data_IF_503041773705
#
_entry.id   IF_503041773705
#
_cell.length_a   1.000
_cell.length_b   1.000
_cell.length_c   1.000
_cell.angle_alpha   90.00
_cell.angle_beta   90.00
_cell.angle_gamma   90.00
#
_symmetry.space_group_name_H-M   'P 1'
#
loop_
_entity.id
_entity.type
_entity.pdbx_description
1 polymer ?
#
# COMPACT_ATOMS: atom_id res chain seq x y z
N UNK A 1 51.62 -32.77 -40.79
CA UNK A 1 51.84 -32.14 -39.34
C UNK A 1 50.37 -30.56 -39.82
N UNK A 2 49.36 -31.56 -40.92
CA UNK A 2 48.30 -30.67 -40.52
C UNK A 2 46.81 -30.97 -40.12
N UNK A 3 46.84 -31.66 -39.37
CA UNK A 3 45.55 -32.00 -38.71
C UNK A 3 45.43 -31.68 -37.15
N UNK A 4 46.01 -30.73 -36.41
CA UNK A 4 46.55 -30.53 -35.23
C UNK A 4 45.85 -28.69 -35.10
N UNK A 5 45.39 -27.93 -35.49
CA UNK A 5 45.25 -26.83 -35.79
C UNK A 5 43.59 -26.53 -36.20
N UNK A 6 42.78 -27.69 -36.24
CA UNK A 6 41.31 -27.13 -36.19
C UNK A 6 40.81 -27.26 -35.16
N UNK A 7 41.43 -27.87 -34.14
CA UNK A 7 40.43 -28.25 -32.53
C UNK A 7 40.59 -26.70 -31.52
N UNK A 8 41.27 -25.51 -31.76
CA UNK A 8 40.97 -24.52 -31.05
C UNK A 8 40.09 -23.73 -31.33
N UNK A 9 39.37 -23.26 -32.08
CA UNK A 9 38.60 -22.28 -32.88
C UNK A 9 37.30 -22.30 -32.25
N UNK A 10 36.90 -23.32 -31.69
CA UNK A 10 35.34 -24.14 -31.64
C UNK A 10 34.76 -23.90 -30.18
N UNK A 11 35.88 -23.81 -28.95
CA UNK A 11 35.75 -23.07 -27.83
C UNK A 11 35.47 -21.68 -27.20
N UNK A 12 35.47 -20.77 -27.76
CA UNK A 12 35.53 -19.23 -28.21
C UNK A 12 34.34 -18.52 -28.06
N UNK A 13 33.40 -19.37 -28.73
CA UNK A 13 32.15 -18.92 -29.23
C UNK A 13 30.76 -19.28 -28.12
N UNK A 14 31.20 -19.81 -26.94
CA UNK A 14 30.42 -20.04 -25.87
C UNK A 14 30.30 -19.20 -25.00
N UNK A 15 30.87 -18.55 -24.71
CA UNK A 15 31.15 -17.58 -23.50
C UNK A 15 30.50 -15.81 -23.67
N UNK A 16 29.99 -15.42 -25.08
CA UNK A 16 28.78 -14.49 -24.43
C UNK A 16 27.73 -14.55 -24.49
N UNK A 17 27.00 -15.62 -24.42
CA UNK A 17 25.39 -15.47 -24.43
C UNK A 17 24.77 -15.66 -22.80
N UNK A 18 25.67 -15.22 -21.65
CA UNK A 18 25.31 -15.46 -20.77
C UNK A 18 25.10 -13.47 -19.85
N UNK A 19 24.98 -12.97 -20.96
CA UNK A 19 24.56 -11.73 -19.69
C UNK A 19 23.21 -10.56 -21.03
N UNK A 20 22.49 -11.48 -21.56
CA UNK A 20 20.71 -11.13 -21.74
C UNK A 20 20.36 -10.99 -20.36
N UNK A 21 20.21 -9.26 -19.96
CA UNK A 21 19.10 -9.11 -18.47
C UNK A 21 17.99 -9.97 -18.92
N UNK A 22 17.81 -11.36 -17.78
CA UNK A 22 16.67 -12.38 -18.65
C UNK A 22 15.56 -11.21 -17.72
N UNK A 23 14.75 -10.38 -19.11
CA UNK A 23 13.35 -9.84 -18.42
C UNK A 23 12.24 -10.58 -17.90
N UNK A 24 11.72 -10.15 -16.88
CA UNK A 24 10.25 -11.51 -17.26
C UNK A 24 9.33 -11.79 -17.79
N UNK A 25 8.53 -12.16 -18.28
CA UNK A 25 7.78 -12.04 -18.94
C UNK A 25 6.20 -11.76 -18.75
N UNK A 26 6.10 -11.38 -17.23
CA UNK A 26 4.86 -10.55 -17.36
C UNK A 26 5.67 -9.56 -15.70
N UNK A 27 5.20 -8.44 -15.63
CA UNK A 27 4.78 -7.94 -14.08
C UNK A 27 3.30 -8.03 -13.51
N UNK A 28 3.11 -8.49 -12.29
CA UNK A 28 2.31 -8.76 -11.50
C UNK A 28 2.61 -7.90 -10.62
N UNK A 29 1.31 -6.24 -10.74
CA UNK A 29 1.80 -5.54 -10.31
C UNK A 29 -0.12 -5.40 -9.49
N UNK A 30 0.12 -4.53 -8.18
CA UNK A 30 -1.51 -4.29 -7.82
C UNK A 30 -1.94 -2.96 -8.59
N UNK A 31 -3.39 -2.66 -8.62
CA UNK A 31 -4.44 -2.17 -8.63
C UNK A 31 -4.73 -1.43 -7.51
N UNK A 32 -4.26 -0.80 -6.81
CA UNK A 32 -4.96 0.15 -5.08
C UNK A 32 -5.51 1.38 -5.55
N UNK A 33 -6.80 1.49 -5.37
CA UNK A 33 -7.45 3.00 -5.98
C UNK A 33 -7.61 3.59 -4.31
N UNK A 34 -8.05 2.53 -3.07
CA UNK A 34 -8.46 3.26 -1.44
C UNK A 34 -6.78 3.31 -1.12
N UNK A 35 -6.68 4.42 0.19
CA UNK A 35 -7.44 5.69 0.05
C UNK A 35 -7.76 6.44 -0.94
N UNK A 36 -6.59 7.34 -2.07
CA UNK A 36 -6.72 7.77 -3.25
C UNK A 36 -5.43 8.15 -3.35
N UNK A 37 -4.82 6.33 -4.11
CA UNK A 37 -3.58 6.60 -4.89
C UNK A 37 -3.66 7.06 -6.20
N UNK A 38 -2.93 8.11 -6.59
CA UNK A 38 -3.49 9.02 -7.63
C UNK A 38 -2.32 8.47 -8.56
N UNK A 39 -0.60 8.07 -8.02
CA UNK A 39 0.60 7.90 -9.11
C UNK A 39 -0.24 6.46 -9.38
N UNK A 40 -0.84 5.29 -8.83
CA UNK A 40 -1.11 4.49 -9.25
C UNK A 40 -2.24 4.36 -10.54
N UNK A 41 -3.43 5.15 -10.15
CA UNK A 41 -4.23 5.52 -11.36
C UNK A 41 -4.07 5.80 -12.80
N UNK A 42 -2.65 7.18 -12.55
CA UNK A 42 -2.24 7.36 -13.53
C UNK A 42 -1.55 6.60 -14.49
N UNK A 43 -0.94 6.00 -13.76
CA UNK A 43 0.34 4.60 -14.43
C UNK A 43 -1.03 3.64 -15.12
N UNK A 44 -1.71 3.56 -14.47
CA UNK A 44 -2.44 2.54 -15.07
C UNK A 44 -3.87 3.00 -15.84
N UNK A 45 -4.29 4.43 -16.14
CA UNK A 45 -4.76 4.71 -16.80
C UNK A 45 -4.41 5.62 -18.27
N UNK A 46 -2.61 5.93 -18.37
CA UNK A 46 -2.09 6.23 -19.70
C UNK A 46 -1.05 5.14 -19.98
N UNK A 47 -1.66 3.61 -19.01
CA UNK A 47 -0.73 2.79 -19.91
C UNK A 47 0.79 3.20 -19.64
N UNK A 48 1.37 3.84 -18.24
CA UNK A 48 2.97 4.43 -18.40
C UNK A 48 3.85 3.13 -18.58
N UNK A 49 3.29 1.78 -17.53
CA UNK A 49 4.43 0.69 -17.64
C UNK A 49 4.11 -0.24 -18.77
N UNK A 50 3.16 -0.65 -19.63
CA UNK A 50 2.97 -1.26 -20.88
C UNK A 50 3.88 0.00 -21.55
N UNK A 51 4.09 1.36 -21.83
CA UNK A 51 4.71 2.10 -22.68
C UNK A 51 6.61 1.46 -22.48
N UNK A 52 6.30 1.66 -20.85
CA UNK A 52 7.87 1.76 -20.64
C UNK A 52 8.10 -0.20 -20.49
N UNK A 53 8.24 -0.52 -20.66
CA UNK A 53 8.07 -2.23 -20.63
C UNK A 53 7.74 -2.97 -22.46
N UNK A 54 7.44 -2.02 -22.98
CA UNK A 54 6.78 -2.38 -24.49
C UNK A 54 8.34 -3.02 -25.52
N UNK A 55 8.97 -2.63 -25.25
CA UNK A 55 10.56 -3.21 -26.04
C UNK A 55 11.10 -4.13 -25.59
N UNK A 56 11.12 -4.45 -24.20
CA UNK A 56 11.16 -5.80 -23.69
C UNK A 56 10.05 -6.84 -23.99
N UNK A 57 9.02 -6.91 -24.50
CA UNK A 57 7.95 -7.01 -24.19
C UNK A 57 7.28 -7.96 -22.94
N UNK A 58 7.73 -7.21 -22.37
CA UNK A 58 6.67 -7.30 -20.53
C UNK A 58 5.84 -7.10 -20.68
N UNK A 59 4.63 -7.78 -20.25
CA UNK A 59 3.15 -7.95 -20.05
C UNK A 59 2.75 -7.16 -18.53
N UNK A 60 2.18 -6.22 -18.50
CA UNK A 60 1.82 -5.52 -17.24
C UNK A 60 0.66 -6.39 -17.00
N UNK A 61 0.75 -6.83 -15.80
CA UNK A 61 -1.10 -7.37 -15.10
C UNK A 61 -1.06 -6.84 -14.15
N UNK A 62 -1.91 -6.03 -13.99
CA UNK A 62 -2.61 -5.00 -12.76
C UNK A 62 -3.79 -6.04 -12.15
N UNK A 63 -3.46 -6.44 -10.78
CA UNK A 63 -3.87 -7.14 -9.86
C UNK A 63 -4.96 -5.95 -9.35
N UNK A 64 -6.33 -6.40 -9.34
CA UNK A 64 -7.51 -5.40 -8.73
C UNK A 64 -7.27 -6.02 -7.13
N UNK A 65 -6.80 -4.99 -5.94
CA UNK A 65 -6.97 -5.61 -4.44
C UNK A 65 -7.64 -4.59 -3.95
N UNK A 66 -8.80 -5.37 -3.24
CA UNK A 66 -9.93 -4.74 -2.08
C UNK A 66 -8.97 -4.71 -0.72
N UNK A 67 -7.90 -5.46 -0.24
CA UNK A 67 -7.40 -5.43 1.43
C UNK A 67 -6.12 -5.81 1.55
N UNK A 68 -5.40 -4.87 2.03
CA UNK A 68 -4.08 -5.35 2.07
C UNK A 68 -3.14 -6.63 2.90
N UNK A 69 -4.51 -7.56 3.41
CA UNK A 69 -3.89 -8.75 3.27
C UNK A 69 -3.55 -9.20 2.03
N UNK A 70 -4.18 -9.11 1.40
CA UNK A 70 -4.40 -9.92 0.13
C UNK A 70 -3.54 -9.38 -0.79
N UNK A 71 -2.80 -8.82 -0.62
CA UNK A 71 -1.31 -7.92 -1.06
C UNK A 71 0.01 -9.25 -0.20
N UNK A 72 -0.23 -8.82 0.80
CA UNK A 72 0.29 -9.80 2.00
C UNK A 72 0.63 -11.28 1.41
N UNK A 73 -0.75 -11.78 1.20
CA UNK A 73 -0.85 -12.88 0.63
C UNK A 73 -0.63 -13.70 -0.95
N UNK A 74 -0.56 -12.45 -1.72
CA UNK A 74 -0.41 -12.55 -3.51
C UNK A 74 1.01 -12.88 -3.51
N UNK A 75 1.69 -11.39 -2.46
CA UNK A 75 3.57 -11.99 -3.02
C UNK A 75 3.91 -13.22 -2.06
N UNK A 76 3.03 -13.55 -1.22
CA UNK A 76 4.15 -14.48 -0.17
C UNK A 76 3.78 -16.06 -0.99
N UNK A 77 2.51 -16.11 -2.35
CA UNK A 77 1.88 -16.86 -2.96
C UNK A 77 3.15 -17.19 -4.33
N UNK A 78 4.09 -15.73 -4.74
CA UNK A 78 4.39 -15.24 -5.77
C UNK A 78 3.56 -15.08 -6.88
N UNK A 79 1.94 -14.77 -7.05
CA UNK A 79 1.00 -14.33 -7.59
C UNK A 79 1.61 -12.81 -7.67
N UNK A 80 1.98 -12.04 -6.48
CA UNK A 80 2.10 -10.37 -6.92
C UNK A 80 3.88 -10.18 -6.84
N UNK A 81 4.24 -9.44 -7.75
CA UNK A 81 5.55 -9.23 -7.68
C UNK A 81 6.07 -8.23 -7.16
N UNK A 82 4.78 -6.62 -7.63
CA UNK A 82 4.85 -5.52 -6.51
C UNK A 82 3.82 -5.11 -6.18
N UNK A 83 3.70 -3.90 -5.08
CA UNK A 83 3.13 -3.36 -5.13
C UNK A 83 2.57 -1.99 -4.92
N UNK A 84 1.59 -1.08 -5.49
CA UNK A 84 1.87 -0.19 -5.77
C UNK A 84 1.46 0.64 -4.86
N UNK A 85 1.17 0.73 -4.22
CA UNK A 85 0.81 0.98 -2.73
C UNK A 85 0.35 0.57 -1.39
N UNK A 86 1.77 -0.35 -0.41
CA UNK A 86 1.32 -0.72 0.62
C UNK A 86 1.66 0.20 2.03
N UNK A 87 0.41 0.06 2.61
CA UNK A 87 1.16 0.75 4.34
C UNK A 87 2.22 -0.42 5.02
N UNK A 88 2.98 0.75 5.46
CA UNK A 88 4.34 0.11 6.06
C UNK A 88 4.18 -0.21 7.75
N UNK A 89 2.95 -0.32 7.93
CA UNK A 89 2.08 -0.97 9.32
C UNK A 89 2.03 -2.76 8.89
N UNK A 90 1.85 -2.73 7.33
CA UNK A 90 1.12 -3.92 6.77
C UNK A 90 2.51 -4.82 6.23
N UNK A 91 3.50 -4.10 5.83
CA UNK A 91 4.85 -4.29 5.39
C UNK A 91 5.53 -4.95 6.88
N UNK A 92 5.33 -3.89 8.11
CA UNK A 92 6.60 -4.34 9.22
C UNK A 92 5.35 -5.58 9.62
N UNK A 93 4.37 -5.91 9.61
CA UNK A 93 3.75 -7.73 10.14
C UNK A 93 3.68 -8.48 9.42
N UNK A 94 4.20 -8.20 7.52
CA UNK A 94 4.43 -9.33 7.15
C UNK A 94 5.70 -9.43 7.13
N UNK A 95 6.91 -8.97 7.18
CA UNK A 95 8.32 -9.13 7.29
C UNK A 95 8.62 -9.99 9.10
N UNK A 96 7.85 -9.78 10.16
CA UNK A 96 7.95 -10.12 11.07
C UNK A 96 7.35 -11.24 11.02
N UNK A 97 6.49 -11.75 9.97
CA UNK A 97 5.92 -13.31 9.94
C UNK A 97 6.75 -13.75 8.75
N UNK A 98 7.61 -13.41 8.64
CA UNK A 98 8.50 -14.11 7.18
C UNK A 98 8.63 -13.99 5.82
N UNK A 99 7.74 -12.53 5.68
CA UNK A 99 7.98 -12.86 4.37
C UNK A 99 8.94 -11.60 3.69
N UNK A 100 9.29 -11.48 2.87
CA UNK A 100 10.15 -10.47 2.68
C UNK A 100 10.11 -9.74 1.40
N UNK A 101 9.94 -8.55 1.89
CA UNK A 101 9.11 -7.54 0.97
C UNK A 101 9.54 -6.04 0.86
N UNK A 102 10.41 -5.64 0.09
CA UNK A 102 11.24 -4.17 0.37
C UNK A 102 10.60 -3.21 -0.34
N UNK A 103 10.97 -2.16 0.38
CA UNK A 103 10.11 -0.82 -0.18
C UNK A 103 11.28 -0.19 -0.88
N UNK A 104 10.43 0.27 -2.31
CA UNK A 104 11.27 0.76 -3.59
C UNK A 104 10.95 2.59 -3.00
N UNK A 105 9.82 2.64 -3.33
CA UNK A 105 10.13 4.23 -3.55
C UNK A 105 8.72 4.81 -2.45
N UNK A 106 8.49 6.45 -2.16
CA UNK A 106 7.20 7.14 -1.42
C UNK A 106 5.90 6.61 -2.39
N UNK A 107 4.63 6.53 -1.62
CA UNK A 107 3.49 7.13 -2.55
C UNK A 107 2.75 8.02 -1.73
N UNK A 108 2.58 8.24 -0.73
CA UNK A 108 1.68 8.81 -0.06
C UNK A 108 1.75 9.33 1.63
N UNK A 109 1.48 10.43 2.23
CA UNK A 109 1.47 9.91 3.92
C UNK A 109 -0.37 10.42 4.16
N UNK A 110 -0.98 9.54 4.05
CA UNK A 110 -2.46 10.12 4.11
C UNK A 110 -3.24 9.16 5.05
N UNK A 111 -2.66 10.67 6.33
CA UNK A 111 -3.09 10.51 7.68
C UNK A 111 -4.54 10.62 7.74
N UNK A 112 -4.75 11.78 7.14
CA UNK A 112 -6.49 12.08 7.62
C UNK A 112 -7.42 11.17 6.56
N UNK A 113 -7.13 10.22 5.62
CA UNK A 113 -7.57 9.24 4.13
C UNK A 113 -8.24 7.99 5.34
N UNK A 114 -7.95 7.78 6.49
CA UNK A 114 -7.63 6.62 7.53
C UNK A 114 -8.28 7.02 8.96
N UNK A 115 -9.85 6.88 9.10
CA UNK A 115 -10.49 7.02 10.32
C UNK A 115 -11.44 6.14 10.87
N UNK A 116 -11.63 6.26 12.21
CA UNK A 116 -12.80 5.40 12.66
C UNK A 116 -14.23 6.17 12.44
N UNK A 117 -15.46 5.76 12.01
CA UNK A 117 -16.37 6.33 11.79
C UNK A 117 -17.64 5.99 12.85
N UNK A 118 -18.12 6.45 13.70
CA UNK A 118 -18.97 6.15 14.61
C UNK A 118 -20.42 6.78 13.67
N UNK A 119 -21.51 6.26 14.68
CA UNK A 119 -23.02 6.55 15.06
C UNK A 119 -23.01 7.60 15.67
N UNK A 120 -24.21 8.65 15.60
CA UNK A 120 -24.22 9.73 16.55
C UNK A 120 -24.58 9.39 18.28
N UNK A 121 -24.41 8.25 18.29
CA UNK A 121 -24.32 7.75 20.14
C UNK A 121 -23.29 7.58 20.22
N UNK A 122 -22.41 7.59 19.95
CA UNK A 122 -20.40 7.60 20.04
C UNK A 122 -20.52 9.10 19.99
N UNK A 123 -19.83 9.17 20.68
CA UNK A 123 -19.07 10.43 20.71
C UNK A 123 -17.61 10.18 21.12
N UNK A 124 -16.86 9.48 22.05
CA UNK A 124 -15.63 9.36 21.93
C UNK A 124 -15.25 7.93 22.02
N UNK A 125 -13.83 8.23 22.04
CA UNK A 125 -13.25 6.64 21.60
C UNK A 125 -13.90 6.08 23.17
N UNK A 126 -13.59 6.21 24.06
CA UNK A 126 -14.04 5.50 25.32
C UNK A 126 -15.52 4.94 25.38
N UNK A 127 -16.87 5.76 24.53
CA UNK A 127 -18.04 5.09 24.36
C UNK A 127 -17.69 3.96 23.84
N UNK A 128 -16.84 3.44 22.54
CA UNK A 128 -16.15 2.22 22.54
C UNK A 128 -16.22 0.90 23.14
N UNK A 129 -16.50 1.12 24.25
CA UNK A 129 -16.36 0.12 25.58
C UNK A 129 -17.76 -0.60 25.20
N UNK A 130 -17.83 -1.90 24.74
CA UNK A 130 -18.27 -2.73 24.65
C UNK A 130 -19.61 -2.72 23.62
N UNK A 131 -19.01 -1.83 22.73
CA UNK A 131 -19.69 -1.51 21.51
C UNK A 131 -19.13 -2.46 20.37
N UNK A 132 -20.15 -2.44 19.03
CA UNK A 132 -19.48 -3.31 18.03
C UNK A 132 -18.64 -2.56 16.70
N UNK A 133 -17.19 -2.87 16.66
CA UNK A 133 -16.25 -2.23 16.03
C UNK A 133 -16.13 -3.08 14.45
N UNK A 134 -16.66 -2.37 13.09
CA UNK A 134 -15.93 -3.47 11.98
C UNK A 134 -14.97 -2.97 11.49
N UNK A 135 -14.12 -3.32 10.68
CA UNK A 135 -13.02 -2.82 9.74
C UNK A 135 -11.88 -4.07 9.84
N UNK A 136 -10.68 -3.99 8.62
CA UNK A 136 -9.73 -5.13 8.62
C UNK A 136 -8.49 -5.40 9.41
N UNK A 137 -8.50 -6.29 9.97
CA UNK A 137 -7.55 -6.82 10.61
C UNK A 137 -6.10 -6.85 9.62
N UNK A 138 -5.06 -6.68 10.90
CA UNK A 138 -3.47 -6.99 10.20
C UNK A 138 -3.46 -5.62 9.13
N UNK A 139 -4.14 -4.69 9.53
CA UNK A 139 -3.48 -3.24 8.13
C UNK A 139 -3.05 -1.76 9.47
N UNK A 140 -2.84 -0.85 8.95
CA UNK A 140 -3.12 0.02 9.14
C UNK A 140 -4.28 0.90 10.18
N UNK A 141 -5.43 0.56 9.67
CA UNK A 141 -6.55 0.95 10.54
C UNK A 141 -6.69 -0.20 11.98
N UNK A 142 -6.41 -1.28 11.80
CA UNK A 142 -6.18 -1.72 13.05
C UNK A 142 -5.03 -1.08 13.76
N UNK A 143 -3.34 -1.41 13.18
CA UNK A 143 -2.72 -0.14 14.17
C UNK A 143 -3.64 1.18 14.94
N UNK A 144 -4.23 1.81 13.82
CA UNK A 144 -5.13 3.04 14.72
C UNK A 144 -6.16 2.76 15.85
N UNK A 145 -6.77 1.63 15.36
CA UNK A 145 -7.94 1.29 16.13
C UNK A 145 -7.30 0.85 17.41
N UNK A 146 -5.91 -0.06 17.69
CA UNK A 146 -5.04 -0.04 19.08
C UNK A 146 -4.67 1.24 19.86
N UNK A 147 -3.83 1.97 18.55
CA UNK A 147 -3.71 3.24 18.91
C UNK A 147 -4.65 4.03 19.81
N UNK A 148 -6.01 4.23 19.54
CA UNK A 148 -6.77 5.27 19.87
C UNK A 148 -7.16 4.53 20.92
N UNK A 149 -7.46 3.27 21.13
CA UNK A 149 -7.96 2.75 22.47
C UNK A 149 -7.47 3.24 22.97
N UNK A 150 -5.80 2.75 23.11
CA UNK A 150 -4.43 3.01 23.69
C UNK A 150 -4.16 4.34 24.79
N UNK A 151 -4.67 5.35 24.18
CA UNK A 151 -5.02 6.68 24.42
C UNK A 151 -5.83 6.86 25.63
N UNK A 152 -7.07 6.17 25.53
CA UNK A 152 -8.19 6.27 26.44
C UNK A 152 -7.82 4.72 27.90
N UNK A 153 -6.77 4.44 27.85
CA UNK A 153 -6.11 3.03 28.27
C UNK A 153 -6.89 1.99 28.38
N UNK A 154 -7.63 1.74 26.83
CA UNK A 154 -8.19 0.58 26.52
C UNK A 154 -7.64 -0.33 25.95
N UNK A 155 -7.96 -1.44 25.69
CA UNK A 155 -7.36 -2.48 24.66
C UNK A 155 -8.06 -2.89 24.13
N UNK A 156 -8.10 -3.79 22.90
CA UNK A 156 -9.05 -4.37 21.76
C UNK A 156 -9.82 -5.44 22.09
N UNK A 157 -9.42 -5.95 23.86
CA UNK A 157 -10.56 -7.05 24.06
C UNK A 157 -11.99 -6.29 25.08
N UNK A 158 -11.88 -4.67 24.83
CA UNK A 158 -12.86 -4.12 25.64
C UNK A 158 -13.63 -3.60 24.32
N UNK A 159 -13.46 -4.00 22.95
CA UNK A 159 -14.57 -3.82 22.39
C UNK A 159 -15.37 -5.23 21.91
N UNK A 160 -16.14 -5.12 21.32
CA UNK A 160 -16.28 -6.22 19.94
C UNK A 160 -15.93 -5.68 18.79
N UNK A 161 -15.12 -6.34 18.17
CA UNK A 161 -14.13 -5.98 17.27
C UNK A 161 -14.20 -7.17 16.02
N UNK A 162 -15.25 -7.11 15.13
CA UNK A 162 -15.21 -7.65 13.82
C UNK A 162 -14.33 -7.85 12.53
N UNK A 163 -13.68 -8.78 12.02
CA UNK A 163 -12.87 -8.08 10.83
C UNK A 163 -13.73 -8.48 9.91
N UNK A 164 -13.60 -7.32 9.12
CA UNK A 164 -14.04 -7.33 7.66
C UNK A 164 -13.32 -6.56 6.45
N UNK A 165 -13.70 -6.43 5.14
CA UNK A 165 -13.06 -5.61 4.00
C UNK A 165 -14.02 -4.14 4.54
N UNK A 166 -13.07 -3.10 4.08
CA UNK A 166 -13.49 -1.87 3.72
C UNK A 166 -15.19 -1.86 3.09
N UNK A 167 -15.39 -2.04 2.24
CA UNK A 167 -17.00 -2.18 1.39
C UNK A 167 -17.79 -2.72 2.81
N UNK A 168 -17.67 -4.21 3.11
CA UNK A 168 -18.14 -4.47 4.09
C UNK A 168 -18.63 -3.87 4.95
N UNK A 169 -17.25 -3.19 5.56
CA UNK A 169 -17.57 -2.00 7.25
C UNK A 169 -18.59 -1.34 6.51
N UNK A 170 -18.35 -0.09 5.67
CA UNK A 170 -18.75 0.91 5.32
C UNK A 170 -20.58 -0.07 5.58
N UNK A 171 -20.77 -0.79 4.74
CA UNK A 171 -22.09 -1.44 4.59
C UNK A 171 -23.05 -1.61 6.03
N UNK A 172 -21.89 -1.93 6.85
CA UNK A 172 -22.24 -2.84 8.11
C UNK A 172 -22.91 -1.41 9.00
N UNK A 173 -21.88 -0.83 8.97
CA UNK A 173 -21.93 0.76 9.58
C UNK A 173 -23.14 1.46 9.27
N UNK A 174 -23.56 1.48 7.79
CA UNK A 174 -24.66 2.29 7.89
C UNK A 174 -26.20 1.67 7.33
N UNK A 175 -25.67 0.45 7.59
CA UNK A 175 -26.87 -0.57 7.79
C UNK A 175 -27.61 -0.56 9.22
N UNK A 176 -26.71 0.03 10.18
CA UNK A 176 -27.15 0.38 11.64
C UNK A 176 -26.89 -1.21 12.42
N UNK A 177 -26.10 -2.26 11.77
CA UNK A 177 -25.65 -3.55 12.28
C UNK A 177 -24.06 -3.21 12.94
N UNK A 178 -23.64 -2.26 13.24
CA UNK A 178 -22.25 -1.81 13.83
C UNK A 178 -22.21 -0.54 14.22
N UNK A 179 -21.44 -0.25 15.48
CA UNK A 179 -22.31 0.99 16.36
C UNK A 179 -20.77 2.17 15.59
N UNK A 180 -19.67 1.35 15.14
CA UNK A 180 -17.98 1.89 14.68
C UNK A 180 -18.00 1.35 13.44
N UNK A 181 -17.13 1.64 12.31
CA UNK A 181 -16.16 1.48 11.31
C UNK A 181 -15.15 2.32 11.04
N UNK A 182 -13.93 0.93 10.59
CA UNK A 182 -12.82 1.82 10.73
C UNK A 182 -12.81 1.53 8.38
N UNK A 183 -12.71 2.82 8.47
CA UNK A 183 -13.15 3.02 7.09
C UNK A 183 -11.50 4.23 6.65
N UNK A 184 -11.66 4.29 5.10
CA UNK A 184 -10.53 4.82 4.35
C UNK A 184 -11.00 5.80 3.10
N UNK A 185 -10.93 6.58 3.19
CA UNK A 185 -11.03 7.79 1.66
C UNK A 185 -11.85 7.67 1.21
N UNK A 186 -12.78 7.52 0.61
CA UNK A 186 -14.13 7.71 0.24
C UNK A 186 -14.97 6.83 0.58
N UNK A 187 -15.13 6.17 1.40
CA UNK A 187 -15.81 5.10 2.93
C UNK A 187 -15.95 6.58 4.15
N UNK A 188 -15.26 6.96 4.16
CA UNK A 188 -15.68 7.86 5.31
C UNK A 188 -16.19 8.79 4.85
N UNK A 189 -16.24 9.64 3.71
CA UNK A 189 -16.78 10.82 2.82
C UNK A 189 -18.77 10.15 2.60
N UNK A 190 -18.53 9.09 2.64
CA UNK A 190 -20.00 8.46 1.98
C UNK A 190 -20.51 7.54 3.63
N UNK A 191 -19.86 7.43 4.52
CA UNK A 191 -20.55 7.29 5.74
C UNK A 191 -20.45 8.79 6.89
N UNK A 192 -19.84 10.34 6.13
CA UNK A 192 -20.60 11.18 6.69
C UNK A 192 -21.63 12.01 5.92
N UNK A 193 -21.66 11.52 4.40
CA UNK A 193 -23.14 12.03 3.79
C UNK A 193 -24.55 11.10 4.61
N UNK A 194 -23.94 9.80 5.34
CA UNK A 194 -25.01 8.87 5.59
C UNK A 194 -25.35 9.28 6.94
N UNK A 195 -24.57 10.19 7.97
CA UNK A 195 -25.23 10.93 9.13
C UNK A 195 -24.37 10.48 10.05
N UNK A 196 -23.11 9.46 9.92
CA UNK A 196 -21.74 8.69 10.96
C UNK A 196 -21.17 10.29 10.96
N UNK A 197 -19.85 10.51 12.11
CA UNK A 197 -19.24 11.46 12.22
C UNK A 197 -17.96 10.51 12.12
N UNK A 198 -16.83 11.54 12.15
CA UNK A 198 -15.88 11.10 12.24
C UNK A 198 -15.27 11.18 13.76
N UNK A 199 -14.98 10.11 14.63
CA UNK A 199 -14.58 9.98 16.00
C UNK A 199 -13.32 10.48 16.39
N UNK A 200 -12.64 9.65 14.90
CA UNK A 200 -10.99 9.98 14.95
C UNK A 200 -9.81 9.57 13.54
N UNK A 201 -9.02 10.30 13.14
CA UNK A 201 -8.66 10.20 12.08
C UNK A 201 -7.05 9.49 12.68
N UNK A 202 -6.40 9.21 11.52
CA UNK A 202 -4.99 8.50 11.94
C UNK A 202 -3.70 9.76 12.12
N UNK A 203 -4.30 11.31 11.69
CA UNK A 203 -3.24 12.02 11.98
C UNK A 203 -3.13 12.41 13.46
N UNK A 204 -2.35 12.86 13.76
CA UNK A 204 -1.20 12.75 15.02
C UNK A 204 -1.60 11.32 16.30
N UNK A 205 -1.76 10.54 15.42
CA UNK A 205 -2.30 9.03 16.33
C UNK A 205 -1.34 8.33 15.88
N UNK A 206 -1.20 8.09 14.43
CA UNK A 206 -0.22 7.08 14.15
C UNK A 206 0.02 7.66 12.84
N UNK A 207 1.39 7.23 12.22
CA UNK A 207 2.24 8.03 10.80
C UNK A 207 1.67 6.45 10.04
N UNK A 208 1.37 7.09 8.77
CA UNK A 208 0.62 6.14 7.80
C UNK A 208 0.92 6.21 6.45
N UNK A 209 2.35 5.57 6.11
CA UNK A 209 3.39 5.94 4.94
C UNK A 209 2.72 4.72 4.16
N UNK A 210 2.42 5.15 2.98
CA UNK A 210 2.13 4.39 1.75
C UNK A 210 3.59 4.26 1.00
N UNK A 211 3.50 3.10 0.80
CA UNK A 211 5.07 2.72 -0.20
C UNK A 211 5.00 1.94 -1.64
N UNK A 212 5.76 2.03 -2.32
CA UNK A 212 5.85 1.35 -3.46
C UNK A 212 6.73 -0.02 -2.80
N UNK A 213 5.95 -0.93 -3.18
CA UNK A 213 6.89 -2.61 -2.37
C UNK A 213 7.46 -3.16 -3.30
N UNK A 214 8.33 -4.50 -3.08
CA UNK A 214 8.16 -5.34 -4.33
C UNK A 214 8.84 -7.05 -3.50
N UNK A 215 8.44 -7.95 -3.94
CA UNK A 215 9.27 -8.90 -3.20
C UNK A 215 10.32 -9.17 -3.35
N UNK A 216 11.25 -9.68 -2.51
CA UNK A 216 12.61 -9.49 -2.70
C UNK A 216 13.29 -10.20 -3.52
N UNK A 217 12.75 -11.58 -4.08
CA UNK A 217 13.53 -12.40 -5.12
C UNK A 217 12.88 -11.93 -6.26
N UNK A 218 11.98 -10.98 -6.42
CA UNK A 218 11.69 -10.44 -7.53
C UNK A 218 12.63 -9.50 -7.94
N UNK A 219 12.92 -8.65 -6.99
CA UNK A 219 13.82 -7.52 -6.85
C UNK A 219 15.65 -7.97 -7.24
N UNK A 220 16.16 -9.38 -6.47
CA UNK A 220 16.79 -9.78 -6.73
C UNK A 220 17.23 -10.20 -8.48
N UNK A 221 16.28 -10.69 -8.72
CA UNK A 221 16.27 -11.35 -10.16
C UNK A 221 15.72 -10.43 -11.19
N UNK A 222 15.02 -9.24 -10.86
CA UNK A 222 15.02 -8.41 -12.09
C UNK A 222 15.33 -6.52 -11.59
N UNK A 223 16.61 -6.21 -10.81
CA UNK A 223 16.41 -5.16 -10.40
C UNK A 223 15.90 -3.63 -11.31
N UNK A 224 16.46 -4.20 -13.03
CA UNK A 224 16.42 -3.55 -13.87
C UNK A 224 14.85 -2.71 -13.53
N UNK A 225 14.20 -3.72 -13.35
CA UNK A 225 12.78 -3.64 -13.80
C UNK A 225 12.06 -2.28 -12.96
N UNK A 226 12.45 -3.06 -11.40
CA UNK A 226 12.01 -2.64 -10.04
C UNK A 226 12.38 -0.64 -10.34
N UNK A 227 14.10 -0.74 -10.77
CA UNK A 227 14.09 0.85 -11.18
C UNK A 227 13.40 1.39 -11.72
N UNK A 228 12.97 0.81 -13.16
CA UNK A 228 12.18 1.34 -14.18
C UNK A 228 10.64 1.53 -13.48
N UNK A 229 10.15 0.36 -12.93
CA UNK A 229 8.85 0.93 -11.99
C UNK A 229 8.79 1.91 -11.06
N UNK A 230 9.90 2.45 -10.62
CA UNK A 230 9.68 3.64 -9.81
C UNK A 230 9.97 4.61 -10.00
N UNK A 231 10.80 4.84 -11.25
CA UNK A 231 11.09 5.89 -12.19
C UNK A 231 9.46 6.29 -13.15
N UNK A 232 8.78 5.66 -13.17
CA UNK A 232 7.29 5.55 -13.62
C UNK A 232 6.38 6.01 -12.52
N UNK A 233 6.27 5.36 -11.49
CA UNK A 233 5.92 6.03 -10.35
C UNK A 233 5.63 7.23 -9.96
N UNK A 234 7.28 8.11 -10.26
CA UNK A 234 7.62 9.14 -10.03
C UNK A 234 7.40 10.04 -10.98
N UNK A 235 7.04 9.86 -12.51
CA UNK A 235 6.47 10.51 -13.28
C UNK A 235 5.38 10.49 -13.44
N UNK A 236 4.48 9.09 -12.61
CA UNK A 236 2.44 9.60 -12.82
C UNK A 236 2.17 10.86 -11.54
N UNK A 237 3.21 10.80 -10.58
CA UNK A 237 3.19 12.34 -9.81
C UNK A 237 3.47 13.15 -9.89
N UNK A 238 4.32 13.27 -10.60
CA UNK A 238 5.37 15.00 -11.48
C UNK A 238 3.84 15.25 -12.52
N UNK A 239 2.86 13.90 -13.26
CA UNK A 239 2.13 14.32 -13.82
C UNK A 239 1.03 15.10 -12.91
N UNK A 240 0.57 14.37 -12.03
CA UNK A 240 -0.64 14.04 -11.74
C UNK A 240 -0.39 15.90 -10.78
N UNK A 241 0.81 16.17 -10.27
CA UNK A 241 1.15 17.42 -9.73
C UNK A 241 1.06 18.57 -10.80
N UNK A 242 1.53 18.79 -11.84
CA UNK A 242 1.49 19.56 -12.83
C UNK A 242 -0.34 19.78 -13.37
N UNK A 243 -0.60 18.43 -13.72
CA UNK A 243 -2.31 18.39 -14.06
C UNK A 243 -3.47 18.45 -12.93
N UNK A 244 -3.15 19.00 -11.88
CA UNK A 244 -4.21 18.91 -10.64
C UNK A 244 -5.25 18.36 -11.05
N UNK A 245 -6.18 19.58 -11.54
CA UNK A 245 -7.11 19.39 -11.78
C UNK A 245 -8.13 17.96 -13.03
N UNK A 246 -6.95 17.54 -13.80
CA UNK A 246 -7.11 16.08 -14.40
C UNK A 246 -6.76 14.71 -13.62
N UNK A 247 -6.31 15.27 -12.70
CA UNK A 247 -5.71 14.09 -11.81
C UNK A 247 -7.08 13.82 -10.66
N UNK A 248 -7.69 15.08 -10.43
CA UNK A 248 -8.71 14.49 -9.56
C UNK A 248 -9.85 14.34 -10.01
N UNK A 249 -9.90 15.04 -11.09
CA UNK A 249 -11.48 14.43 -12.63
C UNK A 249 -10.95 12.85 -12.66
N UNK A 250 -9.71 12.39 -12.86
CA UNK A 250 -9.28 11.11 -12.90
C UNK A 250 -9.89 9.97 -11.58
N UNK A 251 -9.34 10.87 -10.48
CA UNK A 251 -9.89 9.85 -9.09
C UNK A 251 -10.92 9.88 -8.79
N UNK A 252 -11.71 11.09 -9.05
CA UNK A 252 -13.47 11.16 -8.93
C UNK A 252 -13.94 9.96 -10.18
N UNK A 253 -13.32 10.34 -11.39
CA UNK A 253 -14.56 8.73 -12.11
C UNK A 253 -13.85 7.42 -11.30
N UNK A 254 -12.70 7.39 -11.21
CA UNK A 254 -12.01 5.64 -10.85
C UNK A 254 -12.67 5.36 -8.98
N UNK A 255 -13.36 6.23 -8.36
CA UNK A 255 -14.11 6.03 -7.05
C UNK A 255 -15.60 6.31 -7.28
N UNK A 256 -16.29 6.51 -7.88
CA UNK A 256 -17.12 6.87 -8.62
C UNK A 256 -17.87 7.86 -7.65
N UNK A 257 -17.09 9.31 -6.83
CA UNK A 257 -17.25 10.12 -6.23
C UNK A 257 -17.22 11.39 -7.29
N UNK A 258 -18.18 12.60 -6.65
CA UNK A 258 -18.10 14.02 -6.70
C UNK A 258 -16.52 14.47 -7.08
N UNK A 259 -16.44 15.42 -7.86
CA UNK A 259 -15.01 16.04 -7.88
C UNK A 259 -14.83 16.75 -6.59
N UNK A 260 -15.51 17.38 -5.76
CA UNK A 260 -15.33 18.01 -4.77
C UNK A 260 -14.80 17.11 -3.51
N UNK A 261 -15.40 16.40 -3.45
CA UNK A 261 -14.74 14.78 -2.19
C UNK A 261 -13.62 14.58 -3.26
N UNK A 262 -13.83 14.34 -4.24
CA UNK A 262 -11.59 13.58 -5.12
C UNK A 262 -11.09 14.95 -4.64
N UNK A 263 -11.21 16.03 -4.66
CA UNK A 263 -10.33 16.97 -4.07
C UNK A 263 -9.93 16.93 -2.69
N UNK A 264 -10.75 16.86 -1.72
CA UNK A 264 -10.64 16.40 -0.73
C UNK A 264 -9.52 15.19 -0.29
N UNK A 265 -9.92 14.09 -1.00
CA UNK A 265 -9.12 12.55 -0.66
C UNK A 265 -7.79 13.21 -1.58
N UNK A 266 -7.52 13.97 -2.44
CA UNK A 266 -6.35 14.48 -3.40
C UNK A 266 -5.46 15.35 -1.73
N UNK A 267 -5.76 16.34 -1.66
CA UNK A 267 -5.43 16.70 -0.42
C UNK A 267 -5.35 16.37 0.72
N UNK A 268 -5.51 15.17 1.48
CA UNK A 268 -5.90 14.46 2.85
C UNK A 268 -4.64 13.06 1.95
N UNK A 269 -4.17 13.03 0.93
CA UNK A 269 -3.47 12.23 0.43
C UNK A 269 -1.64 12.30 0.86
N UNK A 270 -1.46 13.68 0.45
CA UNK A 270 0.24 14.12 0.99
C UNK A 270 1.13 13.36 0.12
N UNK A 271 1.17 13.62 -1.09
CA UNK A 271 1.67 12.57 -1.89
C UNK A 271 2.92 12.85 -2.00
N UNK A 272 3.91 11.87 -2.43
CA UNK A 272 5.39 12.03 -1.99
C UNK A 272 5.93 10.75 -2.62
N UNK A 273 7.11 11.01 -3.69
CA UNK A 273 8.24 9.57 -4.45
C UNK A 273 9.43 9.15 -3.39
N UNK A 274 9.90 10.50 -2.28
CA UNK A 274 11.31 9.91 -1.78
C UNK A 274 11.11 9.83 -0.08
N UNK A 275 11.07 8.76 0.62
CA UNK A 275 11.59 8.38 1.71
C UNK A 275 12.38 9.80 2.08
N UNK A 276 12.33 10.14 3.42
CA UNK A 276 13.14 10.92 4.19
C UNK A 276 13.41 10.44 5.33
N UNK A 277 14.14 11.39 5.82
CA UNK A 277 14.63 10.75 7.50
C UNK A 277 13.05 10.75 8.62
N UNK A 278 12.21 11.19 8.16
CA UNK A 278 11.00 11.65 8.96
C UNK A 278 10.81 10.18 8.71
N UNK A 279 10.18 10.25 7.94
CA UNK A 279 9.41 8.78 7.33
C UNK A 279 10.84 7.30 7.66
N UNK A 280 11.52 7.41 7.74
CA UNK A 280 12.47 6.42 8.72
C UNK A 280 12.36 6.25 10.18
N UNK A 281 12.15 7.67 10.64
CA UNK A 281 11.80 7.78 12.25
C UNK A 281 10.48 7.14 12.15
N UNK A 282 9.57 7.41 11.20
CA UNK A 282 7.88 7.20 11.31
C UNK A 282 7.75 5.50 11.88
N UNK A 283 9.06 4.71 10.54
CA UNK A 283 9.06 3.53 10.17
C UNK A 283 9.10 2.87 11.75
N UNK A 284 10.24 3.35 12.17
CA UNK A 284 10.52 2.44 13.70
C UNK A 284 10.11 3.03 14.78
N UNK A 285 9.19 4.31 14.91
CA UNK A 285 8.31 4.51 16.22
C UNK A 285 7.14 3.44 15.90
N UNK A 286 6.95 3.16 14.31
CA UNK A 286 5.36 2.34 14.02
C UNK A 286 6.22 0.88 14.57
N UNK A 287 7.49 0.10 14.14
CA UNK A 287 7.55 -1.09 14.91
C UNK A 287 7.99 -1.35 16.20
N UNK A 288 8.50 -0.35 17.16
CA UNK A 288 8.01 -0.47 18.57
C UNK A 288 6.92 -0.08 19.04
N UNK A 289 5.86 0.23 18.60
CA UNK A 289 4.25 0.47 18.71
C UNK A 289 3.95 -1.03 18.52
N UNK A 290 4.07 -1.51 17.57
CA UNK A 290 3.71 -3.00 16.75
C UNK A 290 3.93 -4.17 17.78
N UNK A 291 5.28 -3.82 18.16
CA UNK A 291 6.03 -5.06 19.25
C UNK A 291 5.32 -4.71 20.40
N UNK A 292 5.63 -3.85 20.98
CA UNK A 292 4.53 -3.62 22.06
C UNK A 292 3.05 -3.84 22.43
N UNK A 293 2.33 -3.63 21.71
CA UNK A 293 1.11 -3.94 21.49
C UNK A 293 1.07 -5.70 20.98
N UNK A 294 2.14 -6.51 20.77
CA UNK A 294 1.97 -7.96 20.29
C UNK A 294 1.29 -8.39 19.00
N UNK A 295 1.30 -6.90 18.04
CA UNK A 295 0.72 -7.05 16.64
C UNK A 295 1.98 -8.02 15.94
N UNK A 296 3.03 -7.67 16.23
CA UNK A 296 4.21 -8.74 15.61
C UNK A 296 5.20 -9.11 16.97
N UNK A 297 5.63 -10.09 16.66
CA UNK A 297 6.67 -11.12 17.26
C UNK A 297 8.08 -10.94 17.63
N UNK A 298 8.28 -10.61 16.66
CA UNK A 298 9.97 -10.28 16.12
C UNK A 298 10.01 -9.42 15.45
N UNK A 299 10.74 -8.38 16.11
CA UNK A 299 11.32 -7.01 15.16
C UNK A 299 12.12 -7.37 14.15
N UNK A 300 11.93 -6.62 12.85
CA UNK A 300 12.15 -6.72 11.40
C UNK A 300 13.84 -5.84 11.73
N UNK A 301 14.25 -6.29 10.93
CA UNK A 301 16.14 -5.44 11.07
C UNK A 301 15.70 -4.25 9.51
N UNK A 302 15.16 -3.04 10.27
CA UNK A 302 14.73 -1.82 9.23
C UNK A 302 15.78 -1.29 8.29
N UNK A 303 17.38 -1.52 8.28
CA UNK A 303 18.05 -1.91 7.59
C UNK A 303 17.69 -2.54 6.04
N UNK A 304 17.62 -3.98 6.26
CA UNK A 304 16.98 -4.62 4.92
C UNK A 304 16.05 -4.64 4.07
N UNK A 305 14.97 -3.45 4.59
CA UNK A 305 13.81 -3.18 4.52
C UNK A 305 13.99 -2.41 3.35
N UNK A 306 14.58 -2.15 2.23
CA UNK A 306 15.08 -0.68 1.10
C UNK A 306 15.58 -1.23 0.13
N UNK A 307 15.02 -1.61 -1.16
CA UNK A 307 15.72 -1.73 -2.22
C UNK A 307 16.92 -0.54 -2.86
N UNK A 308 17.75 -0.97 -3.26
CA UNK A 308 19.22 -0.65 -3.17
C UNK A 308 19.51 -0.50 -4.77
#
# INVERSE_FOLDING_TARGET
MMKKILALISLWFFAVAAYAAQWPQQLNITYVKAPFNIQNMVMKKQQLLEKEFEKEGIRINWIPIKAGINQVRGMAAGEIDMVAAMNTSTLLIANSAGNKILIVDGVAHPDETFAIMASPAIKTVADLKDHQIVGPKGTVLHHMLVAALQKEGMSIGDVRWVSMNLPSSLTTLIGGRSDAALLAGAGILNAQKAGFHELVCAKGLIETNLVLAVRQDFAERYPEVVKRVAKVNREALQWAQAHKAEAIQLGASEHGIDVEDAEKLYEWSDFYSQLSDSDLAALKASQAFLLEQKMIKTPVDLSTLFFQ
#
